data_IF_691949501307
#
_entry.id   IF_691949501307
#
_cell.length_a   1.000
_cell.length_b   1.000
_cell.length_c   1.000
_cell.angle_alpha   90.00
_cell.angle_beta   90.00
_cell.angle_gamma   90.00
#
_symmetry.space_group_name_H-M   'P 1'
#
loop_
_entity.id
_entity.type
_entity.pdbx_description
1 polymer ?
#
# COMPACT_ATOMS: atom_id res chain seq x y z
N UNK A 1 -54.32 -12.15 7.27
CA UNK A 1 -52.73 -12.29 7.17
C UNK A 1 -52.02 -11.89 9.16
N UNK A 2 -52.15 -12.84 9.50
CA UNK A 2 -51.37 -12.42 10.95
C UNK A 2 -50.17 -12.18 10.93
N UNK A 3 -49.86 -10.92 11.16
CA UNK A 3 -48.61 -10.68 11.31
C UNK A 3 -48.25 -10.79 12.36
N UNK A 4 -46.70 -11.45 12.69
CA UNK A 4 -46.43 -11.91 13.82
C UNK A 4 -45.22 -11.06 15.00
N UNK A 5 -45.88 -11.06 15.57
CA UNK A 5 -45.57 -9.49 16.40
C UNK A 5 -43.90 -9.78 16.95
N UNK A 6 -42.84 -8.88 16.55
CA UNK A 6 -41.56 -9.31 17.12
C UNK A 6 -41.15 -8.56 18.50
N UNK A 7 -41.19 -9.17 19.52
CA UNK A 7 -40.55 -8.91 20.53
C UNK A 7 -39.03 -8.16 20.61
N UNK A 8 -37.72 -7.25 21.42
CA UNK A 8 -36.96 -7.02 21.68
C UNK A 8 -36.28 -8.65 22.29
N UNK A 9 -36.33 -9.03 22.95
CA UNK A 9 -36.53 -10.43 23.10
C UNK A 9 -36.23 -11.60 22.41
N UNK A 10 -37.31 -11.55 21.76
CA UNK A 10 -37.50 -12.73 20.66
C UNK A 10 -36.57 -12.74 19.73
N UNK A 11 -36.35 -11.28 19.37
CA UNK A 11 -35.12 -10.84 18.42
C UNK A 11 -33.84 -11.34 18.48
N UNK A 12 -33.24 -10.78 19.65
CA UNK A 12 -32.53 -11.22 20.54
C UNK A 12 -32.02 -13.06 20.51
N UNK A 13 -33.10 -13.70 21.04
CA UNK A 13 -33.17 -15.02 21.58
C UNK A 13 -33.74 -15.66 19.66
N UNK A 14 -33.94 -15.25 19.08
CA UNK A 14 -33.57 -15.28 17.40
C UNK A 14 -32.17 -15.49 16.70
N UNK A 15 -31.57 -14.60 16.98
CA UNK A 15 -30.05 -14.46 17.00
C UNK A 15 -29.44 -15.39 17.47
N UNK A 16 -29.55 -15.05 18.86
CA UNK A 16 -28.81 -16.46 19.36
C UNK A 16 -28.71 -18.01 19.06
N UNK A 17 -29.82 -17.93 18.62
CA UNK A 17 -30.59 -19.44 18.24
C UNK A 17 -29.62 -20.06 17.28
N UNK A 18 -29.73 -19.06 16.10
CA UNK A 18 -29.41 -18.64 14.94
C UNK A 18 -27.26 -18.42 14.81
N UNK A 19 -26.92 -18.58 15.90
CA UNK A 19 -25.38 -17.81 15.76
C UNK A 19 -24.70 -19.27 15.99
N UNK A 20 -23.59 -19.36 15.28
CA UNK A 20 -22.97 -20.70 14.69
C UNK A 20 -23.62 -21.91 14.16
N UNK A 21 -25.13 -21.60 13.34
CA UNK A 21 -25.63 -22.09 12.21
C UNK A 21 -25.52 -21.61 11.28
N UNK A 22 -26.22 -20.35 11.54
CA UNK A 22 -26.34 -19.51 10.32
C UNK A 22 -25.49 -18.09 10.10
N UNK A 23 -24.97 -17.80 8.75
CA UNK A 23 -24.29 -16.24 8.44
C UNK A 23 -25.16 -14.80 9.50
N UNK A 24 -24.75 -14.20 10.37
CA UNK A 24 -25.49 -13.25 11.31
C UNK A 24 -25.50 -11.99 10.53
N UNK A 25 -24.82 -11.57 9.23
CA UNK A 25 -24.10 -10.71 8.71
C UNK A 25 -25.90 -9.74 8.09
N UNK A 26 -26.01 -8.88 8.18
CA UNK A 26 -26.94 -8.08 7.52
C UNK A 26 -27.61 -8.31 6.29
N UNK A 27 -26.30 -8.31 5.23
CA UNK A 27 -26.81 -8.77 3.97
C UNK A 27 -27.97 -10.17 4.02
N UNK A 28 -27.21 -11.18 4.47
CA UNK A 28 -28.21 -12.50 4.78
C UNK A 28 -29.49 -12.56 5.38
N UNK A 29 -29.48 -12.00 6.16
CA UNK A 29 -30.66 -11.47 7.05
C UNK A 29 -31.84 -10.71 6.12
N UNK A 30 -31.56 -9.83 5.58
CA UNK A 30 -32.41 -8.80 4.67
C UNK A 30 -32.70 -9.59 3.74
N UNK A 31 -32.37 -11.14 3.06
CA UNK A 31 -32.66 -11.68 2.23
C UNK A 31 -33.38 -13.42 2.65
N UNK A 32 -33.35 -13.73 4.16
CA UNK A 32 -33.28 -15.30 4.35
C UNK A 32 -34.25 -14.92 5.32
N UNK A 33 -34.73 -13.95 6.48
CA UNK A 33 -35.27 -13.64 7.37
C UNK A 33 -35.65 -11.78 7.10
N UNK A 34 -36.04 -11.64 6.28
CA UNK A 34 -36.67 -10.21 6.09
C UNK A 34 -37.38 -9.52 6.85
N UNK A 35 -38.33 -10.40 7.79
CA UNK A 35 -39.50 -9.86 8.77
C UNK A 35 -38.57 -9.59 10.20
N UNK A 36 -37.64 -10.53 10.73
CA UNK A 36 -36.64 -10.48 11.67
C UNK A 36 -35.91 -9.71 11.40
N UNK A 37 -35.24 -9.06 10.29
CA UNK A 37 -34.44 -7.94 9.48
C UNK A 37 -35.25 -6.66 10.02
N UNK A 38 -36.49 -5.95 9.51
CA UNK A 38 -37.17 -5.30 9.55
C UNK A 38 -37.61 -4.97 10.94
N UNK A 39 -37.80 -6.12 11.52
CA UNK A 39 -38.48 -6.14 13.38
C UNK A 39 -37.00 -5.44 14.03
N UNK A 40 -36.11 -5.63 13.34
CA UNK A 40 -34.56 -5.81 14.21
C UNK A 40 -34.09 -3.68 13.67
N UNK A 41 -34.16 -3.43 13.01
CA UNK A 41 -34.27 -2.33 12.11
C UNK A 41 -35.01 -1.45 13.08
N UNK A 42 -36.48 -1.82 12.96
CA UNK A 42 -36.83 -0.76 13.77
C UNK A 42 -36.90 -0.65 15.40
N UNK A 43 -36.86 -1.98 15.82
CA UNK A 43 -36.79 -2.07 17.60
C UNK A 43 -35.40 -1.24 17.69
N UNK A 44 -34.08 -1.72 17.23
CA UNK A 44 -33.04 -0.88 17.73
C UNK A 44 -32.16 -0.10 16.69
N UNK A 45 -33.06 0.17 15.59
CA UNK A 45 -32.37 1.10 14.73
C UNK A 45 -31.52 0.73 13.94
N UNK A 46 -30.96 -0.36 13.87
CA UNK A 46 -29.81 -1.63 12.94
C UNK A 46 -30.04 -2.54 13.43
N UNK A 47 -29.40 -3.69 12.44
CA UNK A 47 -29.24 -4.69 12.60
C UNK A 47 -27.97 -4.90 13.54
N UNK A 48 -27.27 -4.31 13.27
CA UNK A 48 -25.58 -4.61 13.93
C UNK A 48 -26.00 -3.94 15.77
N UNK A 49 -26.94 -2.86 15.71
CA UNK A 49 -27.43 -2.89 17.15
C UNK A 49 -28.26 -3.74 17.74
N UNK A 50 -28.82 -4.53 17.05
CA UNK A 50 -29.60 -5.92 17.35
C UNK A 50 -28.72 -7.10 17.73
N UNK A 51 -27.89 -7.36 16.78
CA UNK A 51 -26.45 -8.28 16.89
C UNK A 51 -25.95 -7.53 18.16
N UNK A 52 -25.55 -6.66 18.60
CA UNK A 52 -24.68 -6.04 19.97
C UNK A 52 -25.82 -5.86 21.03
N UNK A 53 -27.23 -5.92 21.23
CA UNK A 53 -27.98 -6.05 22.00
C UNK A 53 -27.69 -7.41 22.39
N UNK A 54 -27.72 -8.68 21.45
CA UNK A 54 -27.87 -9.96 21.70
C UNK A 54 -26.65 -10.43 22.28
N UNK A 55 -25.36 -9.38 22.80
CA UNK A 55 -24.21 -9.95 23.17
C UNK A 55 -22.72 -9.91 22.58
N UNK A 56 -23.58 -10.22 21.20
CA UNK A 56 -22.25 -10.24 19.90
C UNK A 56 -21.83 -9.24 19.54
N UNK A 57 -20.37 -8.85 18.87
CA UNK A 57 -19.62 -8.22 18.40
C UNK A 57 -19.92 -7.96 17.24
N UNK A 58 -21.03 -7.26 16.35
CA UNK A 58 -20.87 -6.86 15.14
C UNK A 58 -19.83 -7.00 13.99
N UNK A 59 -18.96 -6.01 14.33
CA UNK A 59 -17.56 -6.47 13.84
C UNK A 59 -17.27 -7.49 13.47
N UNK A 60 -17.36 -8.72 14.00
CA UNK A 60 -16.74 -9.71 13.71
C UNK A 60 -17.68 -10.51 12.79
N UNK A 61 -19.15 -10.60 12.69
CA UNK A 61 -20.24 -10.71 11.73
C UNK A 61 -20.04 -10.00 10.95
N UNK A 62 -19.98 -8.80 10.47
CA UNK A 62 -20.38 -8.17 9.39
C UNK A 62 -19.47 -8.58 8.40
N UNK A 63 -20.30 -8.66 6.92
CA UNK A 63 -19.58 -9.09 5.56
C UNK A 63 -18.66 -7.73 5.50
N UNK A 64 -19.09 -6.66 5.52
CA UNK A 64 -18.61 -5.38 5.12
C UNK A 64 -18.16 -4.65 6.03
N UNK A 65 -16.75 -4.58 6.07
CA UNK A 65 -15.96 -2.96 7.19
C UNK A 65 -16.03 -2.15 6.48
N UNK A 66 -16.74 -1.05 7.27
CA UNK A 66 -16.38 0.55 7.05
C UNK A 66 -15.47 1.23 7.80
N UNK A 67 -14.55 1.55 6.29
CA UNK A 67 -13.28 1.71 6.56
C UNK A 67 -13.40 3.61 7.14
N UNK A 68 -12.66 4.51 8.07
CA UNK A 68 -12.30 5.76 8.45
C UNK A 68 -11.24 6.14 8.38
N UNK A 69 -10.69 7.03 8.08
CA UNK A 69 -9.28 7.23 8.34
C UNK A 69 -8.61 6.46 9.58
N UNK A 70 -8.87 6.85 10.90
CA UNK A 70 -8.46 6.59 11.98
C UNK A 70 -8.50 4.62 12.07
N UNK A 71 -9.46 4.39 11.71
CA UNK A 71 -9.44 2.67 11.14
C UNK A 71 -8.90 2.32 10.23
N UNK A 72 -8.17 2.54 9.69
CA UNK A 72 -7.38 2.41 8.36
C UNK A 72 -6.00 2.28 9.22
N UNK A 73 -5.66 3.50 9.73
CA UNK A 73 -4.30 3.58 10.46
C UNK A 73 -4.19 2.81 11.49
N UNK A 74 -5.28 2.97 12.12
CA UNK A 74 -5.42 1.45 14.03
C UNK A 74 -4.56 0.38 13.47
N UNK A 75 -5.40 -0.24 11.80
CA UNK A 75 -5.19 -1.30 11.56
C UNK A 75 -3.82 -1.59 10.85
N UNK A 76 -3.22 -0.91 10.33
CA UNK A 76 -1.61 -0.95 9.72
C UNK A 76 -0.89 -1.21 10.83
N UNK A 77 -1.57 -0.62 11.73
CA UNK A 77 -0.28 -0.05 12.99
C UNK A 77 -0.34 -1.42 13.79
N UNK A 78 -1.52 -1.63 13.97
CA UNK A 78 -2.10 -3.32 14.59
C UNK A 78 -1.35 -4.73 13.82
N UNK A 79 -1.14 -4.30 12.55
CA UNK A 79 -0.69 -5.68 11.19
C UNK A 79 0.90 -4.86 11.55
N UNK A 80 1.30 -4.18 11.96
CA UNK A 80 2.86 -3.84 11.85
C UNK A 80 3.53 -4.24 13.17
N UNK A 81 2.92 -4.12 14.24
CA UNK A 81 2.77 -4.73 15.68
C UNK A 81 3.26 -6.16 15.79
N UNK A 82 2.13 -6.98 15.44
CA UNK A 82 1.83 -8.52 15.09
C UNK A 82 3.13 -8.58 14.34
N UNK A 83 3.73 -7.92 13.23
CA UNK A 83 5.12 -8.54 12.75
C UNK A 83 4.47 -8.62 11.07
N UNK A 84 3.01 -8.71 10.95
CA UNK A 84 2.66 -8.71 9.66
C UNK A 84 3.40 -7.76 8.42
N UNK A 85 3.71 -8.08 7.09
CA UNK A 85 4.57 -7.14 6.63
C UNK A 85 3.82 -6.10 5.99
N UNK A 86 3.80 -4.92 6.25
CA UNK A 86 2.89 -3.69 5.74
C UNK A 86 3.45 -3.34 4.73
N UNK A 87 4.29 -3.52 3.86
CA UNK A 87 4.41 -3.51 2.21
C UNK A 87 3.36 -3.46 1.51
N UNK A 88 2.74 -2.63 0.46
CA UNK A 88 1.66 -2.56 -0.76
C UNK A 88 1.55 -3.81 -1.37
N UNK A 89 2.53 -4.97 -1.07
CA UNK A 89 2.79 -5.79 -2.14
C UNK A 89 1.46 -6.67 -1.57
N UNK A 90 1.66 -6.82 -0.08
CA UNK A 90 1.49 -7.73 0.99
C UNK A 90 -0.17 -7.35 1.21
N UNK A 91 -0.07 -5.94 1.25
CA UNK A 91 -1.68 -5.41 1.49
C UNK A 91 -2.41 -5.47 0.32
N UNK A 92 -2.02 -5.35 -0.96
CA UNK A 92 -2.88 -5.71 -1.73
C UNK A 92 -3.25 -7.46 -1.77
N UNK A 93 -2.19 -8.14 -1.36
CA UNK A 93 -2.50 -9.41 -1.84
C UNK A 93 -3.17 -10.23 -0.74
N UNK A 94 -3.11 -9.82 0.48
CA UNK A 94 -4.05 -10.32 2.16
C UNK A 94 -5.14 -9.75 2.61
N UNK A 95 -4.47 -7.98 2.07
CA UNK A 95 -5.42 -7.18 2.74
C UNK A 95 -6.24 -6.46 2.37
N UNK A 96 -6.63 -6.89 1.06
CA UNK A 96 -7.51 -6.47 -0.39
C UNK A 96 -8.37 -4.77 0.30
N UNK A 97 -9.49 -5.43 1.02
CA UNK A 97 -10.26 -4.44 1.65
C UNK A 97 -9.37 -3.25 2.60
N UNK A 98 -8.48 -3.17 3.32
CA UNK A 98 -7.86 -2.46 3.86
C UNK A 98 -6.82 -1.43 2.91
N UNK A 99 -6.26 -1.99 1.56
CA UNK A 99 -5.84 -1.38 0.61
C UNK A 99 -6.76 -0.65 -0.24
N UNK A 100 -7.41 -1.09 -0.24
CA UNK A 100 -8.16 0.13 -1.14
C UNK A 100 -8.98 0.81 -0.49
N UNK A 101 -8.92 1.16 1.08
CA UNK A 101 -9.50 1.99 1.56
C UNK A 101 -8.20 3.22 1.94
N UNK A 102 -7.51 2.49 2.27
CA UNK A 102 -5.77 3.08 2.04
C UNK A 102 -5.83 4.13 0.95
N UNK A 103 -5.87 3.88 -0.55
CA UNK A 103 -6.17 4.20 -1.19
C UNK A 103 -7.00 5.19 -1.59
N UNK A 104 -8.15 5.17 -0.82
CA UNK A 104 -9.64 6.02 -1.24
C UNK A 104 -9.28 7.17 -0.22
N UNK A 105 -8.50 6.90 1.41
CA UNK A 105 -8.67 7.62 1.80
C UNK A 105 -7.70 8.75 1.91
N UNK A 106 -6.77 8.29 1.55
CA UNK A 106 -5.18 8.61 1.82
C UNK A 106 -4.89 8.94 0.46
N UNK A 107 -5.19 8.75 -0.41
CA UNK A 107 -4.23 8.88 -2.02
C UNK A 107 -3.54 7.44 -2.46
N UNK A 108 -2.76 6.97 -0.91
CA UNK A 108 -2.05 5.68 -1.84
C UNK A 108 -1.51 5.44 -0.24
N UNK A 109 -1.33 3.51 -0.82
CA UNK A 109 -0.70 2.86 0.42
C UNK A 109 0.18 3.52 1.30
N UNK A 110 1.18 4.69 0.67
CA UNK A 110 2.50 4.42 1.55
C UNK A 110 2.18 5.59 2.49
N UNK A 111 1.04 6.44 2.13
CA UNK A 111 0.91 7.43 3.35
C UNK A 111 0.08 7.09 4.24
N UNK A 112 -0.65 6.70 3.80
CA UNK A 112 -1.68 5.87 5.04
C UNK A 112 -0.26 4.71 6.30
N UNK A 113 0.21 4.54 5.68
CA UNK A 113 1.60 3.83 6.37
C UNK A 113 2.18 4.82 7.38
N UNK A 114 2.93 5.88 6.51
CA UNK A 114 3.51 7.37 7.65
C UNK A 114 2.45 7.62 8.51
N UNK A 115 0.91 7.70 7.98
CA UNK A 115 -0.05 8.22 9.13
C UNK A 115 -0.40 7.51 10.18
N UNK A 116 0.25 6.11 9.97
CA UNK A 116 0.42 4.72 11.33
C UNK A 116 1.72 5.45 12.08
N UNK A 117 2.53 6.31 11.61
CA UNK A 117 3.53 6.48 12.40
C UNK A 117 4.98 5.78 12.00
N UNK A 118 4.73 4.91 10.89
CA UNK A 118 5.89 3.60 10.26
C UNK A 118 6.18 3.91 9.32
N UNK A 119 7.76 4.33 9.32
CA UNK A 119 8.86 5.00 8.25
C UNK A 119 7.97 4.07 7.13
N UNK A 120 7.49 4.08 6.24
CA UNK A 120 7.16 3.53 4.37
C UNK A 120 8.83 3.10 3.65
N UNK A 121 9.59 3.55 4.18
CA UNK A 121 11.24 3.74 3.46
C UNK A 121 11.88 2.44 3.92
N UNK A 122 11.06 1.77 5.12
CA UNK A 122 11.71 0.95 5.44
C UNK A 122 10.92 -0.82 5.32
N UNK A 123 9.71 -0.57 4.75
CA UNK A 123 9.36 -1.45 4.83
C UNK A 123 8.33 -1.78 3.68
N UNK A 124 9.17 -1.27 2.74
CA UNK A 124 8.80 -1.37 0.83
C UNK A 124 9.42 -1.80 0.77
N UNK A 125 8.92 -2.96 -0.60
CA UNK A 125 9.68 -4.02 -0.82
C UNK A 125 10.24 -3.24 -2.26
N UNK A 126 9.91 -2.15 -3.14
CA UNK A 126 10.69 -1.54 -4.21
C UNK A 126 11.07 -0.25 -3.73
N UNK A 127 12.27 -0.11 -4.20
CA UNK A 127 13.01 0.81 -3.97
C UNK A 127 12.11 2.32 -4.80
N UNK A 128 12.13 3.25 -4.13
CA UNK A 128 11.57 4.53 -5.59
C UNK A 128 12.63 5.48 -5.08
N UNK A 129 12.83 6.53 -6.22
CA UNK A 129 13.71 7.79 -5.63
C UNK A 129 12.82 8.65 -6.17
N UNK A 130 12.83 9.97 -5.29
CA UNK A 130 12.31 11.18 -5.72
C UNK A 130 12.91 12.20 -6.60
N UNK A 131 12.23 13.15 -7.45
CA UNK A 131 12.85 13.54 -8.48
C UNK A 131 14.14 14.32 -7.98
N UNK A 132 14.16 14.81 -6.62
CA UNK A 132 15.27 15.31 -6.08
C UNK A 132 16.43 14.63 -5.26
N UNK A 133 16.01 13.03 -4.99
CA UNK A 133 17.29 11.94 -5.15
C UNK A 133 18.24 11.40 -6.36
N UNK A 134 16.71 11.68 -7.38
CA UNK A 134 17.71 11.07 -8.60
C UNK A 134 18.45 12.35 -9.02
N UNK A 135 18.11 13.56 -8.75
CA UNK A 135 19.15 14.81 -9.40
C UNK A 135 20.07 14.79 -8.63
N UNK A 136 20.39 14.47 -7.21
CA UNK A 136 21.13 14.43 -6.56
C UNK A 136 22.40 13.68 -6.84
N UNK A 137 21.45 12.45 -6.83
CA UNK A 137 22.71 10.70 -7.32
C UNK A 137 23.38 11.26 -8.68
N UNK A 138 22.54 11.93 -9.54
CA UNK A 138 23.13 12.28 -10.74
C UNK A 138 23.89 13.03 -10.96
N UNK A 139 24.08 14.16 -10.08
CA UNK A 139 25.07 15.49 -9.94
C UNK A 139 26.77 14.51 -9.21
N UNK A 140 26.10 13.85 -8.23
CA UNK A 140 27.57 13.21 -7.58
C UNK A 140 28.30 12.13 -8.57
N UNK A 141 27.51 11.22 -9.22
CA UNK A 141 28.23 10.74 -10.11
C UNK A 141 28.98 11.54 -11.28
N UNK A 142 28.19 13.01 -11.52
CA UNK A 142 28.90 13.41 -12.31
C UNK A 142 30.05 14.55 -11.97
N UNK A 143 30.24 14.66 -10.52
CA UNK A 143 31.35 15.46 -9.79
C UNK A 143 32.26 14.23 -9.44
N UNK A 144 31.99 12.88 -9.56
CA UNK A 144 32.83 11.99 -9.32
C UNK A 144 33.67 11.25 -10.76
N UNK A 145 33.31 12.33 -11.87
CA UNK A 145 33.59 12.04 -12.96
C UNK A 145 33.33 10.89 -13.73
N UNK A 146 32.46 10.35 -13.24
CA UNK A 146 31.48 9.16 -13.93
C UNK A 146 31.64 9.64 -15.23
N UNK A 147 31.34 8.67 -16.38
CA UNK A 147 30.74 8.19 -17.74
C UNK A 147 29.28 8.20 -17.60
N UNK A 148 28.83 10.07 -17.71
CA UNK A 148 27.20 9.64 -17.55
C UNK A 148 26.83 9.55 -19.31
N UNK A 149 27.64 9.10 -20.15
CA UNK A 149 27.24 8.07 -21.70
C UNK A 149 26.16 7.11 -20.96
N UNK A 150 25.25 6.95 -21.99
CA UNK A 150 23.87 6.07 -22.02
C UNK A 150 24.52 4.78 -21.67
N UNK A 151 25.66 4.45 -22.54
CA UNK A 151 25.97 2.91 -22.81
C UNK A 151 26.48 2.60 -20.93
N UNK A 152 27.32 3.76 -20.67
CA UNK A 152 28.18 3.64 -19.19
C UNK A 152 26.85 3.18 -18.09
N UNK A 153 26.07 4.28 -18.54
CA UNK A 153 25.21 4.64 -16.93
C UNK A 153 23.96 3.46 -17.15
N UNK A 154 23.80 2.57 -18.65
CA UNK A 154 22.57 1.57 -18.53
C UNK A 154 23.79 0.34 -17.99
N UNK A 155 25.09 0.14 -18.09
CA UNK A 155 25.92 -0.92 -17.51
C UNK A 155 25.92 -0.99 -15.89
N UNK A 156 26.39 0.43 -15.75
CA UNK A 156 26.84 0.27 -14.11
C UNK A 156 25.84 1.07 -13.14
N UNK A 157 24.74 2.34 -13.80
CA UNK A 157 23.92 2.97 -13.28
C UNK A 157 22.08 1.78 -13.63
N UNK A 158 21.83 1.21 -14.24
CA UNK A 158 20.71 0.55 -14.85
C UNK A 158 19.33 1.53 -14.25
N UNK A 159 19.14 1.41 -12.52
CA UNK A 159 18.53 1.73 -11.96
C UNK A 159 17.65 3.26 -12.26
N UNK A 160 18.91 4.11 -11.88
CA UNK A 160 19.22 5.39 -11.62
C UNK A 160 19.06 6.12 -13.57
N UNK A 161 19.46 5.53 -13.95
CA UNK A 161 19.41 5.69 -15.48
C UNK A 161 17.72 5.49 -15.88
N UNK A 162 17.04 4.29 -15.65
CA UNK A 162 15.52 4.05 -15.54
C UNK A 162 14.82 5.09 -15.02
N UNK A 163 15.00 5.33 -13.40
CA UNK A 163 13.91 6.23 -12.90
C UNK A 163 14.17 7.72 -13.20
N UNK A 164 15.52 8.31 -13.77
CA UNK A 164 15.66 9.41 -14.68
C UNK A 164 15.40 9.68 -15.61
N UNK A 165 15.38 8.65 -16.34
CA UNK A 165 14.30 8.49 -17.86
C UNK A 165 12.82 9.06 -17.69
N UNK A 166 12.36 8.05 -16.74
CA UNK A 166 10.98 8.57 -16.84
C UNK A 166 10.29 9.96 -16.06
N UNK A 167 11.12 10.00 -14.56
CA UNK A 167 10.95 10.86 -13.85
C UNK A 167 11.15 12.49 -14.44
N UNK A 168 12.13 12.62 -14.83
CA UNK A 168 12.84 14.07 -15.20
C UNK A 168 13.14 13.80 -16.78
N UNK A 169 13.48 12.93 -17.40
CA UNK A 169 13.40 13.28 -18.47
C UNK A 169 12.71 12.82 -20.33
N UNK A 170 11.24 12.43 -19.44
CA UNK A 170 10.18 12.09 -20.19
C UNK A 170 10.83 11.13 -21.29
N UNK A 171 11.52 10.03 -20.62
CA UNK A 171 11.57 8.70 -21.73
C UNK A 171 13.24 9.20 -22.38
N UNK A 172 13.68 10.12 -21.68
CA UNK A 172 15.42 10.65 -22.72
C UNK A 172 15.88 10.76 -21.51
N UNK A 173 17.73 9.80 -21.48
CA UNK A 173 18.14 10.07 -20.46
C UNK A 173 18.85 11.49 -20.90
N UNK A 174 19.57 11.89 -22.06
CA UNK A 174 19.96 13.24 -22.37
C UNK A 174 18.89 14.16 -22.25
N UNK A 175 17.89 14.05 -22.15
CA UNK A 175 16.51 15.40 -21.23
C UNK A 175 17.05 15.28 -19.85
N UNK A 176 16.88 13.99 -19.14
CA UNK A 176 16.48 13.70 -17.67
C UNK A 176 18.36 14.44 -17.33
N UNK A 177 19.30 14.16 -17.96
CA UNK A 177 20.96 14.94 -17.95
C UNK A 177 20.85 16.38 -17.51
N UNK A 178 20.31 16.85 -18.75
CA UNK A 178 20.04 18.37 -19.16
C UNK A 178 18.70 18.83 -17.89
N UNK A 179 18.10 18.07 -17.83
CA UNK A 179 17.55 18.88 -16.54
C UNK A 179 17.58 19.01 -15.24
N UNK A 180 19.11 17.96 -15.28
CA UNK A 180 20.09 18.18 -13.82
C UNK A 180 21.63 19.23 -14.00
N UNK A 181 20.91 19.61 -15.23
CA UNK A 181 22.18 20.95 -15.46
C UNK A 181 23.11 20.45 -16.00
N UNK A 182 23.57 19.67 -16.80
CA UNK A 182 24.70 19.11 -17.12
C UNK A 182 24.37 18.99 -18.88
N UNK A 183 25.26 19.96 -19.25
CA UNK A 183 25.26 19.80 -20.83
C UNK A 183 26.33 19.13 -21.28
N UNK A 184 27.43 19.42 -20.80
CA UNK A 184 28.67 19.17 -21.43
C UNK A 184 29.38 18.57 -20.72
N UNK A 185 30.81 17.88 -21.16
CA UNK A 185 31.73 16.89 -20.00
C UNK A 185 31.19 16.03 -19.39
N UNK A 186 30.15 15.15 -19.75
CA UNK A 186 29.68 14.06 -19.46
C UNK A 186 30.39 12.89 -20.01
N UNK A 187 30.96 13.17 -20.89
CA UNK A 187 31.62 11.74 -21.24
C UNK A 187 33.12 12.03 -21.18
N UNK A 188 33.73 11.01 -20.28
CA UNK A 188 34.56 10.24 -20.75
C UNK A 188 35.94 9.79 -21.96
N UNK A 189 36.74 10.59 -22.40
CA UNK A 189 37.77 10.67 -23.38
C UNK A 189 38.52 9.23 -23.09
N UNK A 190 38.98 9.17 -24.41
CA UNK A 190 40.03 7.80 -24.44
C UNK A 190 41.10 7.49 -23.06
N UNK A 191 41.43 8.38 -23.14
CA UNK A 191 42.65 8.47 -22.20
C UNK A 191 42.00 8.32 -20.82
N UNK A 192 41.18 8.89 -20.50
CA UNK A 192 40.56 9.07 -19.12
C UNK A 192 39.85 7.65 -18.99
N UNK A 193 39.23 6.80 -20.11
CA UNK A 193 38.57 5.46 -20.31
C UNK A 193 39.77 4.36 -19.97
N UNK A 194 41.06 4.86 -20.54
CA UNK A 194 42.03 3.89 -20.16
C UNK A 194 42.55 4.36 -18.62
N UNK A 195 42.72 5.01 -17.72
CA UNK A 195 42.94 5.24 -16.15
C UNK A 195 41.99 4.63 -15.69
N UNK A 196 40.98 5.05 -15.83
CA UNK A 196 39.70 4.47 -14.85
C UNK A 196 39.43 2.61 -15.11
N UNK A 197 39.87 2.30 -16.09
CA UNK A 197 39.82 0.87 -16.58
C UNK A 197 41.02 0.20 -15.90
N UNK A 198 42.39 0.61 -15.82
CA UNK A 198 43.57 0.22 -15.11
C UNK A 198 43.37 0.74 -13.67
N UNK A 199 42.90 0.94 -12.99
CA UNK A 199 42.37 1.57 -11.46
C UNK A 199 41.18 1.03 -10.65
N UNK A 200 40.79 0.01 -11.89
CA UNK A 200 39.85 -1.08 -11.27
C UNK A 200 40.17 -2.30 -10.75
N UNK A 201 40.11 -2.83 -9.18
CA UNK A 201 40.95 -4.00 -8.97
C UNK A 201 40.62 -5.22 -9.99
N UNK A 202 41.39 -5.86 -10.72
CA UNK A 202 40.85 -7.11 -11.54
C UNK A 202 39.86 -7.64 -10.32
N UNK A 203 38.64 -8.14 -10.91
CA UNK A 203 37.60 -9.20 -10.61
C UNK A 203 38.27 -10.52 -10.91
N UNK A 204 38.58 -10.79 -9.81
CA UNK A 204 38.87 -12.08 -9.91
C UNK A 204 37.72 -13.20 -10.31
N UNK A 205 38.28 -13.71 -10.77
CA UNK A 205 37.24 -15.08 -11.32
C UNK A 205 37.91 -16.21 -10.60
N UNK A 206 36.96 -16.28 -9.48
CA UNK A 206 37.24 -17.47 -8.51
C UNK A 206 36.10 -18.23 -9.86
N UNK A 207 36.38 -19.43 -10.37
CA UNK A 207 35.65 -20.60 -10.80
C UNK A 207 34.67 -21.42 -9.58
#
# INVERSE_FOLDING_TARGET
MFRKIWYPEMIQHHILSKHGKEPLNSYYYANAYPDVYAAAERTFGSWGKAIEAAGLNYNDIKKYQRWSKQKVVDEIRRLYEAGEPVSSKNAQDKFKSLYMASIKRFGNWGTAVQRAGINYESVRLRRCMSKEEIKKEVLELYRKGEDLAYPNMREKHQYLLAAAMKKLGNGSWAAARRHCGILTNFRLNAQQKRILNNNQPQKSNSK
#
